data_IF_283569764042
#
_entry.id   IF_283569764042
#
_cell.length_a   1.000
_cell.length_b   1.000
_cell.length_c   1.000
_cell.angle_alpha   90.00
_cell.angle_beta   90.00
_cell.angle_gamma   90.00
#
_symmetry.space_group_name_H-M   'P 1'
#
loop_
_entity.id
_entity.type
_entity.pdbx_description
1 polymer ?
#
# COMPACT_ATOMS: atom_id res chain seq x y z
N UNK A 1 15.69 -6.06 -47.85
CA UNK A 1 16.30 -7.27 -47.15
C UNK A 1 15.88 -7.00 -45.48
N UNK A 2 14.84 -6.41 -44.76
CA UNK A 2 14.75 -6.06 -43.36
C UNK A 2 15.41 -7.07 -42.24
N UNK A 3 16.61 -6.92 -42.20
CA UNK A 3 16.48 -7.90 -40.88
C UNK A 3 15.68 -7.47 -39.66
N UNK A 4 14.62 -8.25 -39.68
CA UNK A 4 13.81 -8.89 -38.16
C UNK A 4 14.86 -9.36 -37.20
N UNK A 5 16.33 -9.06 -36.86
CA UNK A 5 16.95 -9.00 -35.41
C UNK A 5 15.75 -9.02 -34.47
N UNK A 6 15.12 -10.34 -34.18
CA UNK A 6 14.25 -10.04 -32.75
C UNK A 6 14.96 -9.22 -31.49
N UNK A 7 14.25 -8.80 -30.84
CA UNK A 7 14.90 -8.09 -29.69
C UNK A 7 15.30 -9.13 -28.55
N UNK A 8 16.25 -8.81 -28.62
CA UNK A 8 17.06 -9.95 -27.70
C UNK A 8 16.90 -9.59 -26.42
N UNK A 9 15.57 -10.40 -25.49
CA UNK A 9 15.73 -9.97 -24.32
C UNK A 9 15.99 -10.47 -23.52
N UNK A 10 17.38 -10.01 -22.93
CA UNK A 10 18.12 -10.77 -21.72
C UNK A 10 17.63 -11.73 -21.20
N UNK A 11 18.30 -12.73 -20.63
CA UNK A 11 17.78 -13.90 -20.36
C UNK A 11 17.29 -13.48 -18.56
N UNK A 12 17.68 -12.92 -17.77
CA UNK A 12 16.95 -12.23 -16.62
C UNK A 12 15.72 -11.46 -16.53
N UNK A 13 15.33 -11.11 -17.99
CA UNK A 13 13.55 -10.84 -18.17
C UNK A 13 13.04 -12.29 -18.20
N UNK A 14 13.57 -13.13 -18.87
CA UNK A 14 13.17 -14.32 -19.54
C UNK A 14 12.77 -15.16 -17.99
N UNK A 15 13.41 -15.07 -16.92
CA UNK A 15 13.49 -15.85 -15.46
C UNK A 15 12.55 -15.09 -14.62
N UNK A 16 11.85 -14.12 -14.94
CA UNK A 16 11.05 -13.21 -14.18
C UNK A 16 9.66 -14.12 -13.80
N UNK A 17 9.30 -14.67 -12.87
CA UNK A 17 8.35 -15.34 -12.84
C UNK A 17 6.64 -14.16 -12.39
N UNK A 18 7.25 -13.10 -11.74
CA UNK A 18 6.42 -12.20 -11.08
C UNK A 18 6.04 -11.26 -12.26
N UNK A 19 4.55 -11.79 -12.59
CA UNK A 19 4.27 -10.46 -13.91
C UNK A 19 4.83 -8.89 -13.93
N UNK A 20 4.59 -8.55 -12.31
CA UNK A 20 4.30 -6.80 -11.91
C UNK A 20 5.90 -6.87 -12.41
N UNK A 21 6.91 -7.23 -11.90
CA UNK A 21 8.56 -7.48 -11.60
C UNK A 21 8.88 -7.39 -13.29
N UNK A 22 8.27 -8.53 -14.24
CA UNK A 22 8.52 -8.63 -15.42
C UNK A 22 8.20 -7.46 -16.11
N UNK A 23 7.10 -6.99 -16.26
CA UNK A 23 6.19 -5.40 -17.03
C UNK A 23 7.32 -4.57 -16.61
N UNK A 24 7.47 -4.36 -15.32
CA UNK A 24 8.86 -3.46 -14.64
C UNK A 24 9.54 -3.52 -15.62
N UNK A 25 10.90 -4.82 -15.83
CA UNK A 25 11.41 -4.85 -16.43
C UNK A 25 11.77 -4.50 -18.00
N UNK A 26 10.26 -4.56 -18.48
CA UNK A 26 10.35 -4.41 -20.24
C UNK A 26 10.07 -2.89 -19.94
N UNK A 27 9.52 -2.29 -19.45
CA UNK A 27 9.61 -0.95 -19.18
C UNK A 27 10.79 -0.29 -19.35
N UNK A 28 11.89 -0.67 -18.55
CA UNK A 28 13.19 0.14 -18.56
C UNK A 28 14.29 -0.41 -19.49
N UNK A 29 13.79 -1.10 -20.83
CA UNK A 29 14.44 -1.22 -21.74
C UNK A 29 14.45 -0.08 -22.73
N UNK A 30 15.76 0.69 -22.84
CA UNK A 30 16.20 1.08 -23.81
C UNK A 30 16.75 1.16 -24.42
N UNK A 31 16.44 1.84 -25.65
CA UNK A 31 18.10 2.08 -26.90
C UNK A 31 19.38 2.34 -26.97
N UNK A 32 20.14 2.29 -27.93
CA UNK A 32 21.15 3.26 -27.69
C UNK A 32 21.19 4.58 -27.61
N UNK A 33 20.38 5.11 -27.77
CA UNK A 33 20.00 7.06 -27.59
C UNK A 33 19.61 7.13 -26.26
N UNK A 34 19.64 6.11 -25.47
CA UNK A 34 19.19 6.13 -23.81
C UNK A 34 17.44 6.13 -23.61
N UNK A 35 16.69 5.71 -25.37
CA UNK A 35 15.10 5.93 -24.87
C UNK A 35 14.23 4.36 -24.65
N UNK A 36 13.54 4.71 -23.61
CA UNK A 36 12.76 3.55 -23.15
C UNK A 36 11.55 3.39 -24.04
N UNK A 37 11.80 1.78 -24.67
CA UNK A 37 10.84 1.31 -26.02
C UNK A 37 9.92 1.18 -25.72
N UNK A 38 10.14 0.41 -24.55
CA UNK A 38 8.55 0.11 -23.90
C UNK A 38 7.93 0.38 -23.01
N UNK A 39 7.90 1.57 -22.69
CA UNK A 39 7.66 2.71 -21.43
C UNK A 39 6.18 2.54 -21.37
N UNK A 40 5.69 3.42 -22.54
CA UNK A 40 3.96 3.25 -22.42
C UNK A 40 3.28 2.04 -22.54
N UNK A 41 3.44 0.96 -22.90
CA UNK A 41 3.46 -0.64 -23.02
C UNK A 41 3.25 -1.36 -21.27
N UNK A 42 4.60 -1.07 -20.96
CA UNK A 42 4.72 -1.84 -19.44
C UNK A 42 4.39 -0.64 -18.16
N UNK A 43 4.00 0.61 -18.92
CA UNK A 43 3.58 1.04 -17.82
C UNK A 43 1.72 1.40 -17.55
N UNK A 44 1.18 0.78 -19.52
CA UNK A 44 -0.48 0.15 -19.27
C UNK A 44 -0.34 -0.90 -18.46
N UNK A 45 0.42 -1.80 -18.88
CA UNK A 45 0.05 -3.49 -18.25
C UNK A 45 0.47 -3.24 -16.46
N UNK A 46 1.44 -2.37 -16.24
CA UNK A 46 1.04 -2.54 -15.07
C UNK A 46 0.58 -1.72 -14.44
N UNK A 47 -0.72 -0.82 -14.70
CA UNK A 47 -2.16 -0.18 -14.35
C UNK A 47 -3.11 -0.61 -14.35
N UNK A 48 -3.18 -1.91 -15.83
CA UNK A 48 -3.86 -3.26 -15.76
C UNK A 48 -3.75 -4.17 -14.75
N UNK A 49 -2.65 -4.09 -13.84
CA UNK A 49 -1.95 -5.33 -13.20
C UNK A 49 -3.07 -5.07 -11.46
N UNK A 50 -2.72 -3.35 -11.62
CA UNK A 50 -3.36 -2.78 -10.29
C UNK A 50 -4.89 -3.19 -10.39
N UNK A 51 -5.82 -3.43 -11.22
CA UNK A 51 -6.96 -3.24 -11.53
C UNK A 51 -7.41 -4.92 -10.22
N UNK A 52 -8.86 -4.88 -9.49
CA UNK A 52 -8.65 -5.98 -9.12
C UNK A 52 -9.69 -6.55 -9.89
N UNK A 53 -8.70 -7.93 -10.44
CA UNK A 53 -9.28 -8.70 -11.43
C UNK A 53 -10.43 -9.68 -11.20
N UNK A 54 -10.87 -9.66 -9.80
CA UNK A 54 -12.48 -10.53 -9.08
C UNK A 54 -13.00 -9.93 -8.50
N UNK A 55 -14.17 -10.51 -8.05
CA UNK A 55 -15.29 -9.69 -7.08
C UNK A 55 -14.48 -10.38 -5.98
N UNK A 56 -13.80 -11.66 -6.18
CA UNK A 56 -13.51 -11.95 -4.76
C UNK A 56 -12.82 -11.07 -3.88
N UNK A 57 -12.18 -10.51 -4.76
CA UNK A 57 -11.23 -8.98 -4.12
C UNK A 57 -11.91 -8.44 -3.12
N UNK A 58 -13.42 -7.83 -4.04
CA UNK A 58 -14.02 -6.73 -3.47
C UNK A 58 -14.74 -7.37 -2.31
N UNK A 59 -15.65 -8.52 -2.38
CA UNK A 59 -16.02 -9.20 -1.22
C UNK A 59 -15.37 -9.19 0.32
N UNK A 60 -13.75 -9.84 -0.58
CA UNK A 60 -12.95 -9.80 0.73
C UNK A 60 -12.69 -8.39 1.55
N UNK A 61 -12.65 -7.27 0.98
CA UNK A 61 -13.12 -5.68 1.38
C UNK A 61 -14.14 -6.16 1.98
N UNK A 62 -15.41 -6.20 1.27
CA UNK A 62 -16.46 -5.90 2.00
C UNK A 62 -16.73 -6.70 3.51
N UNK A 63 -15.80 -8.14 3.64
CA UNK A 63 -16.12 -8.84 4.65
C UNK A 63 -15.30 -8.20 5.85
N UNK A 64 -13.74 -7.39 5.57
CA UNK A 64 -13.17 -6.53 6.09
C UNK A 64 -14.27 -5.61 6.98
N UNK A 65 -14.88 -4.46 6.27
CA UNK A 65 -16.06 -3.64 6.60
C UNK A 65 -17.35 -3.74 6.85
N UNK A 66 -17.49 -5.44 7.20
CA UNK A 66 -18.65 -5.94 8.31
C UNK A 66 -17.74 -5.94 9.41
N UNK A 67 -16.42 -6.52 9.59
CA UNK A 67 -15.85 -6.76 10.82
C UNK A 67 -15.96 -5.56 11.77
N UNK A 68 -15.10 -4.16 10.80
CA UNK A 68 -15.36 -2.94 11.48
C UNK A 68 -17.01 -2.71 11.87
N UNK A 69 -17.88 -2.74 10.86
CA UNK A 69 -19.16 -2.34 11.21
C UNK A 69 -19.77 -3.70 11.66
N UNK A 70 -19.79 -3.74 12.94
CA UNK A 70 -21.00 -5.06 13.41
C UNK A 70 -22.35 -3.97 13.80
N UNK A 71 -22.97 -5.12 14.10
CA UNK A 71 -24.55 -5.00 14.74
C UNK A 71 -24.75 -3.36 15.62
N UNK A 72 -23.63 -3.46 16.44
CA UNK A 72 -23.61 -2.66 17.71
C UNK A 72 -22.93 -1.69 17.78
N UNK A 73 -22.02 -1.65 16.07
CA UNK A 73 -21.28 -0.41 16.11
C UNK A 73 -21.33 -0.54 14.55
N UNK A 74 -22.56 0.31 14.17
CA UNK A 74 -22.80 0.42 12.52
C UNK A 74 -22.74 1.94 12.54
N UNK A 75 -22.48 2.86 12.99
CA UNK A 75 -22.81 4.30 13.19
C UNK A 75 -21.89 4.85 13.38
N UNK A 76 -20.77 4.38 12.37
CA UNK A 76 -19.51 5.00 11.79
C UNK A 76 -19.24 5.81 10.97
N UNK A 77 -18.75 7.11 10.58
CA UNK A 77 -18.69 8.03 9.25
C UNK A 77 -17.30 7.39 8.67
N UNK A 78 -17.39 7.49 7.27
CA UNK A 78 -16.97 7.03 6.28
C UNK A 78 -15.38 7.26 6.63
N UNK A 79 -14.89 8.27 6.87
CA UNK A 79 -13.97 8.70 7.03
C UNK A 79 -13.04 7.95 8.47
N UNK A 80 -13.93 7.44 8.97
CA UNK A 80 -13.83 6.89 10.54
C UNK A 80 -13.49 5.14 9.80
N UNK A 81 -14.21 4.82 8.94
CA UNK A 81 -14.32 3.41 8.45
C UNK A 81 -12.58 2.97 7.68
N UNK A 82 -12.70 4.14 6.51
CA UNK A 82 -11.33 4.03 6.01
C UNK A 82 -10.00 4.00 6.82
N UNK A 83 -10.55 4.96 8.27
CA UNK A 83 -9.34 5.17 8.59
C UNK A 83 -8.42 3.70 9.32
N UNK A 84 -10.21 3.05 9.79
CA UNK A 84 -9.31 1.96 10.19
C UNK A 84 -9.46 0.46 9.46
N UNK A 85 -10.29 0.51 8.71
CA UNK A 85 -9.52 -0.43 7.32
C UNK A 85 -8.15 -0.12 7.02
N UNK A 86 -7.82 1.13 6.48
CA UNK A 86 -5.95 1.43 6.76
C UNK A 86 -5.01 0.76 7.55
N UNK A 87 -5.31 1.26 8.94
CA UNK A 87 -4.71 0.66 10.10
C UNK A 87 -4.88 -1.05 10.05
N UNK A 88 -6.08 -1.22 9.81
CA UNK A 88 -6.16 -3.39 9.53
C UNK A 88 -5.42 -3.36 8.76
N UNK A 89 -5.16 -3.00 7.59
CA UNK A 89 -4.21 -3.32 6.56
C UNK A 89 -2.65 -3.03 6.84
N UNK A 90 -2.36 -2.16 7.89
CA UNK A 90 -1.01 -1.60 7.94
C UNK A 90 -0.81 -2.12 8.90
N UNK A 91 -1.13 -2.96 10.08
CA UNK A 91 -0.36 -3.60 11.00
C UNK A 91 -0.78 -4.93 11.00
N UNK A 92 0.64 -5.56 10.05
CA UNK A 92 0.73 -6.80 10.01
C UNK A 92 0.49 -7.66 10.76
N UNK A 93 0.44 -8.91 10.97
CA UNK A 93 0.25 -10.18 11.93
C UNK A 93 0.70 -9.41 13.02
N UNK A 94 2.10 -9.02 12.95
CA UNK A 94 2.56 -9.21 14.38
C UNK A 94 2.56 -7.47 15.00
N UNK A 95 1.47 -6.90 14.94
CA UNK A 95 1.26 -6.16 15.96
C UNK A 95 2.58 -5.37 16.70
N UNK A 96 2.92 -5.80 17.67
CA UNK A 96 3.87 -5.99 18.61
C UNK A 96 5.53 -5.31 17.83
N UNK A 97 5.80 -5.85 16.68
CA UNK A 97 6.68 -5.18 15.65
C UNK A 97 6.27 -3.97 14.65
N UNK A 98 5.12 -3.61 15.29
CA UNK A 98 4.62 -2.31 14.59
C UNK A 98 5.27 -1.13 14.86
N UNK A 99 6.93 -0.38 14.09
CA UNK A 99 7.77 0.46 14.96
C UNK A 99 7.06 2.20 15.34
N UNK A 100 6.57 2.68 15.48
CA UNK A 100 6.00 3.96 15.58
C UNK A 100 6.86 4.77 15.71
N UNK A 101 6.72 5.57 14.26
CA UNK A 101 7.58 6.88 14.25
C UNK A 101 7.72 7.95 15.23
N UNK A 102 7.96 8.86 14.98
CA UNK A 102 8.47 9.73 15.94
C UNK A 102 7.33 11.06 15.55
N UNK A 103 6.97 11.03 14.35
CA UNK A 103 5.92 12.17 13.79
C UNK A 103 4.32 11.32 14.05
N UNK A 104 4.39 9.99 14.23
CA UNK A 104 3.19 9.86 14.56
C UNK A 104 3.04 9.89 15.94
N UNK A 105 3.82 9.88 17.38
CA UNK A 105 3.73 9.90 18.76
C UNK A 105 3.49 11.55 18.79
N UNK A 106 4.19 12.64 18.25
CA UNK A 106 3.96 13.73 18.13
C UNK A 106 2.52 14.09 17.69
N UNK A 107 1.74 13.17 17.05
CA UNK A 107 0.31 13.95 16.24
C UNK A 107 -0.31 13.41 17.12
N UNK A 108 0.06 12.16 18.02
CA UNK A 108 -0.83 11.68 19.30
C UNK A 108 -1.34 12.55 20.50
N UNK A 109 0.28 13.59 20.78
CA UNK A 109 0.77 14.45 21.56
C UNK A 109 -0.04 15.76 21.28
N UNK A 110 0.47 16.27 20.32
CA UNK A 110 -0.16 17.81 19.78
C UNK A 110 -1.79 17.38 19.77
N UNK A 111 -2.67 16.20 19.45
CA UNK A 111 -4.07 16.12 19.87
C UNK A 111 -4.41 16.19 21.19
N UNK A 112 -3.77 15.94 21.87
CA UNK A 112 -3.98 16.44 23.58
C UNK A 112 -4.06 17.94 23.66
N UNK A 113 -2.81 18.54 23.41
CA UNK A 113 -2.65 20.13 23.33
C UNK A 113 -4.12 20.89 22.79
N UNK A 114 -4.89 20.35 22.08
CA UNK A 114 -6.20 20.80 21.04
C UNK A 114 -7.23 20.59 22.13
N UNK A 115 -7.06 19.62 23.10
CA UNK A 115 -8.40 18.99 23.60
C UNK A 115 -8.07 19.65 25.13
N UNK A 116 -6.94 20.21 25.48
CA UNK A 116 -6.49 20.84 27.35
C UNK A 116 -6.54 22.22 27.64
N UNK A 117 -7.02 22.91 26.69
CA UNK A 117 -7.77 23.95 27.47
C UNK A 117 -9.23 23.62 28.14
N UNK A 118 -8.94 22.76 28.80
CA UNK A 118 -9.22 23.04 30.39
C UNK A 118 -8.32 21.66 31.27
N UNK A 119 -7.13 22.52 32.18
CA UNK A 119 -6.90 21.29 33.07
C UNK A 119 -6.56 19.87 33.42
N UNK A 120 -5.55 19.27 33.25
CA UNK A 120 -5.28 18.61 34.61
C UNK A 120 -4.01 17.91 33.77
N UNK A 121 -2.71 17.91 34.39
CA UNK A 121 -1.34 17.06 33.66
C UNK A 121 -1.81 15.50 34.31
N UNK A 122 -1.41 14.73 33.60
CA UNK A 122 -1.21 13.17 33.91
C UNK A 122 0.21 12.38 33.22
N UNK A 123 1.34 12.51 34.10
CA UNK A 123 2.47 11.71 33.89
C UNK A 123 2.61 10.39 33.27
N UNK A 124 2.63 10.02 32.41
CA UNK A 124 2.33 8.27 32.05
C UNK A 124 3.79 7.78 31.52
N UNK A 125 4.34 7.17 32.95
CA UNK A 125 5.69 6.60 33.36
C UNK A 125 5.33 5.39 32.54
N UNK A 126 6.34 4.88 31.46
CA UNK A 126 6.21 3.70 31.19
C UNK A 126 7.45 2.82 31.64
N UNK A 127 6.91 1.99 32.45
CA UNK A 127 8.72 1.02 33.04
C UNK A 127 7.93 -0.02 32.47
N UNK A 128 9.32 -0.81 31.71
CA UNK A 128 9.07 -2.09 31.33
C UNK A 128 8.91 -3.24 31.80
N UNK A 129 8.37 -4.24 32.25
CA UNK A 129 8.62 -5.49 32.92
C UNK A 129 9.58 -6.30 31.77
#
# INVERSE_FOLDING_TARGET
MYCQSEPNFSDEIKDETSIDKYWYKISQIHDMSDVYVFKELGNFVLDLLVIPHSNAACERMFSKVNLIKTDVRNRLYSDTVNSLLLASQSVNRECYKFNVTQNMINRITSYKHVAQDENETVDIHFEPE
#
